data_IF_963235244630
#
_entry.id   IF_963235244630
#
_cell.length_a   1.000
_cell.length_b   1.000
_cell.length_c   1.000
_cell.angle_alpha   90.00
_cell.angle_beta   90.00
_cell.angle_gamma   90.00
#
_symmetry.space_group_name_H-M   'P 1'
#
loop_
_entity.id
_entity.type
_entity.pdbx_description
1 polymer ?
#
# COMPACT_ATOMS: atom_id res chain seq x y z
N UNK A 1 10.05 -1.88 -4.66
CA UNK A 1 8.62 -1.55 -5.24
C UNK A 1 7.85 -1.33 -4.23
N UNK A 2 7.43 0.03 -4.41
CA UNK A 2 6.41 0.55 -3.19
C UNK A 2 4.96 -0.20 -3.42
N UNK A 3 4.48 -0.71 -2.02
CA UNK A 3 3.14 -0.67 -1.57
C UNK A 3 2.36 0.26 -0.67
N UNK A 4 1.42 0.76 -1.50
CA UNK A 4 0.60 1.47 -0.60
C UNK A 4 -0.80 1.14 -0.72
N UNK A 5 -1.12 1.34 0.96
CA UNK A 5 -2.61 1.19 1.05
C UNK A 5 -3.12 2.96 1.43
N UNK A 6 -3.92 3.13 0.34
CA UNK A 6 -4.55 4.74 0.44
C UNK A 6 -5.77 4.68 0.46
N UNK A 7 -6.66 5.79 1.15
CA UNK A 7 -7.99 6.06 1.09
C UNK A 7 -8.19 7.25 -0.16
N UNK A 8 -8.81 6.54 -0.81
CA UNK A 8 -9.44 7.49 -2.09
C UNK A 8 -10.15 7.42 -3.16
N UNK A 9 -10.19 7.66 -4.26
CA UNK A 9 -11.14 7.24 -5.53
C UNK A 9 -10.40 6.64 -6.83
N UNK A 10 -10.52 5.42 -6.77
CA UNK A 10 -9.87 5.21 -7.87
C UNK A 10 -9.67 5.21 -9.32
N UNK A 11 -10.75 6.38 -9.64
CA UNK A 11 -10.69 6.92 -11.12
C UNK A 11 -9.78 8.17 -11.03
N UNK A 12 -9.55 8.65 -9.85
CA UNK A 12 -8.67 9.33 -9.80
C UNK A 12 -7.16 9.59 -9.72
N UNK A 13 -6.83 8.07 -9.27
CA UNK A 13 -5.44 7.76 -9.65
C UNK A 13 -4.71 7.86 -11.29
N UNK A 14 -3.34 8.85 -11.12
CA UNK A 14 -2.73 8.45 -12.03
C UNK A 14 -1.79 7.62 -12.05
N UNK A 15 -2.52 6.26 -12.54
CA UNK A 15 -1.34 5.32 -12.80
C UNK A 15 -1.29 4.59 -14.24
N UNK A 16 -0.71 3.74 -14.59
CA UNK A 16 -0.54 3.14 -15.65
C UNK A 16 -2.10 1.95 -15.70
N UNK A 17 -2.42 1.40 -14.83
CA UNK A 17 -3.64 0.39 -15.38
C UNK A 17 -4.58 1.06 -13.52
N UNK A 18 -6.00 0.36 -13.79
CA UNK A 18 -6.57 0.74 -12.71
C UNK A 18 -7.47 -0.53 -13.25
N UNK A 19 -7.80 -0.99 -11.61
CA UNK A 19 -8.22 -2.58 -11.71
C UNK A 19 -10.04 -2.68 -11.10
N UNK A 20 -10.99 -3.29 -12.26
CA UNK A 20 -12.27 -2.97 -11.52
C UNK A 20 -12.70 -4.38 -11.38
N UNK A 21 -13.10 -4.21 -9.94
CA UNK A 21 -13.97 -5.59 -9.52
C UNK A 21 -14.96 -5.81 -10.02
N UNK A 22 -14.78 -6.76 -11.11
CA UNK A 22 -16.11 -6.87 -12.05
C UNK A 22 -16.78 -8.09 -12.17
N UNK A 23 -17.74 -8.37 -12.56
CA UNK A 23 -19.08 -9.54 -11.89
C UNK A 23 -18.17 -10.81 -13.49
N UNK A 24 -18.71 -12.09 -13.13
CA UNK A 24 -18.44 -12.50 -14.37
C UNK A 24 -18.93 -12.45 -15.88
N UNK A 25 -19.75 -11.91 -15.83
CA UNK A 25 -20.29 -11.29 -17.54
C UNK A 25 -20.27 -9.60 -17.87
N UNK A 26 -18.82 -9.28 -17.04
CA UNK A 26 -18.26 -8.28 -17.60
C UNK A 26 -19.16 -6.85 -17.50
N UNK A 27 -20.48 -6.72 -16.72
CA UNK A 27 -21.64 -5.83 -17.10
C UNK A 27 -21.01 -4.76 -15.68
N UNK A 28 -21.71 -3.39 -15.87
CA UNK A 28 -21.38 -2.59 -14.97
C UNK A 28 -22.19 -3.24 -13.73
N UNK A 29 -21.53 -2.99 -12.25
CA UNK A 29 -21.78 -3.24 -10.98
C UNK A 29 -21.94 -1.79 -10.12
N UNK A 30 -22.39 -2.01 -8.88
CA UNK A 30 -22.53 -0.38 -8.57
C UNK A 30 -21.37 -0.59 -7.54
N UNK A 31 -21.18 0.50 -7.26
CA UNK A 31 -19.55 0.94 -6.40
C UNK A 31 -18.73 1.62 -7.44
N UNK A 32 -17.31 0.82 -6.88
CA UNK A 32 -16.27 1.04 -7.78
C UNK A 32 -16.31 0.84 -9.09
N UNK A 33 -17.32 -0.34 -9.72
CA UNK A 33 -17.77 -0.89 -11.09
C UNK A 33 -18.49 0.81 -11.80
N UNK A 34 -19.28 1.02 -11.06
CA UNK A 34 -19.70 2.11 -11.83
C UNK A 34 -19.58 3.51 -11.77
N UNK A 35 -18.33 4.01 -10.71
CA UNK A 35 -17.54 4.98 -11.29
C UNK A 35 -16.81 4.69 -12.54
N UNK A 36 -16.05 3.48 -12.43
CA UNK A 36 -15.03 3.00 -13.69
C UNK A 36 -16.03 3.07 -14.87
N UNK A 37 -16.98 3.11 -15.28
CA UNK A 37 -17.55 2.69 -16.57
C UNK A 37 -18.39 3.84 -16.79
N UNK A 38 -18.80 4.93 -15.83
CA UNK A 38 -18.72 6.17 -15.91
C UNK A 38 -17.97 6.91 -16.19
N UNK A 39 -16.59 7.01 -15.85
CA UNK A 39 -15.70 7.83 -15.88
C UNK A 39 -14.36 7.41 -16.98
N UNK A 40 -15.03 6.17 -18.22
CA UNK A 40 -14.41 5.41 -19.14
C UNK A 40 -15.24 5.59 -20.41
N UNK A 41 -16.76 6.13 -20.08
CA UNK A 41 -17.38 6.57 -20.65
C UNK A 41 -18.12 4.90 -20.96
N UNK A 42 -19.71 5.16 -20.86
CA UNK A 42 -20.81 4.01 -20.35
C UNK A 42 -20.78 3.04 -21.86
N UNK A 43 -20.71 3.41 -22.88
CA UNK A 43 -20.99 2.95 -23.74
C UNK A 43 -19.75 2.05 -24.45
N UNK A 44 -18.73 3.15 -24.38
CA UNK A 44 -17.48 2.22 -24.71
C UNK A 44 -16.88 1.33 -24.28
N UNK A 45 -17.44 1.20 -22.71
CA UNK A 45 -16.46 0.67 -21.97
C UNK A 45 -17.42 -0.92 -22.15
N UNK A 46 -19.26 -0.56 -22.19
CA UNK A 46 -19.94 -1.65 -22.71
C UNK A 46 -19.80 -2.35 -23.46
N UNK A 47 -19.62 -1.71 -24.73
CA UNK A 47 -19.53 -2.94 -26.30
C UNK A 47 -18.05 -3.17 -25.89
N UNK A 48 -17.05 -2.62 -25.38
CA UNK A 48 -15.81 -3.55 -24.96
C UNK A 48 -15.75 -4.54 -24.14
N UNK A 49 -16.60 -4.83 -22.98
CA UNK A 49 -16.54 -5.58 -22.15
C UNK A 49 -17.75 -6.67 -23.14
N UNK A 50 -18.98 -6.25 -23.91
CA UNK A 50 -19.56 -7.29 -24.23
C UNK A 50 -18.89 -8.30 -25.23
N UNK A 51 -17.96 -7.38 -26.12
CA UNK A 51 -16.87 -8.41 -27.02
C UNK A 51 -16.20 -9.39 -26.63
N UNK A 52 -15.65 -8.89 -25.10
CA UNK A 52 -15.28 -9.50 -24.44
C UNK A 52 -16.37 -10.99 -24.36
N UNK A 53 -16.98 -10.40 -23.41
CA UNK A 53 -18.40 -11.74 -23.10
C UNK A 53 -18.20 -12.21 -21.81
N UNK A 54 -17.58 -12.58 -21.46
CA UNK A 54 -17.57 -13.84 -20.21
C UNK A 54 -16.13 -13.61 -19.60
N UNK A 55 -15.90 -13.75 -18.46
CA UNK A 55 -14.37 -14.09 -17.54
C UNK A 55 -15.24 -14.76 -16.74
N UNK A 56 -14.41 -16.02 -16.26
CA UNK A 56 -14.61 -16.80 -15.38
C UNK A 56 -14.32 -16.24 -14.11
N UNK A 57 -14.72 -16.30 -12.32
CA UNK A 57 -14.20 -16.29 -11.23
C UNK A 57 -12.68 -17.13 -11.59
N UNK A 58 -11.52 -15.97 -10.16
CA UNK A 58 -10.08 -16.48 -10.54
C UNK A 58 -9.21 -15.92 -11.72
N UNK A 59 -10.05 -15.33 -12.70
CA UNK A 59 -9.37 -14.37 -13.60
C UNK A 59 -9.44 -13.12 -13.86
N UNK A 60 -8.55 -12.49 -15.11
CA UNK A 60 -9.04 -11.08 -15.47
C UNK A 60 -8.87 -10.76 -16.91
N UNK A 61 -8.97 -9.82 -17.74
CA UNK A 61 -9.13 -9.48 -18.75
C UNK A 61 -8.98 -8.10 -18.52
N UNK A 62 -9.04 -7.28 -19.89
CA UNK A 62 -8.31 -5.75 -19.85
C UNK A 62 -9.32 -5.59 -20.83
N UNK A 63 -9.41 -3.75 -21.41
CA UNK A 63 -9.69 -3.12 -21.59
C UNK A 63 -9.31 -1.81 -21.96
N UNK A 64 -9.26 -0.93 -23.48
CA UNK A 64 -9.37 0.28 -23.09
C UNK A 64 -9.64 1.28 -22.23
N UNK A 65 -8.85 2.33 -21.93
CA UNK A 65 -9.40 3.19 -20.53
C UNK A 65 -10.35 4.11 -21.23
N UNK A 66 -10.61 4.10 -22.93
CA UNK A 66 -11.35 5.28 -23.53
C UNK A 66 -11.48 6.81 -22.86
N UNK A 67 -12.36 7.19 -22.24
CA UNK A 67 -12.05 8.90 -21.80
C UNK A 67 -11.31 9.02 -20.26
N UNK A 68 -11.14 7.87 -19.75
CA UNK A 68 -10.97 7.79 -18.36
C UNK A 68 -9.05 8.35 -18.63
N UNK A 69 -8.44 9.46 -18.94
CA UNK A 69 -7.11 9.75 -19.25
C UNK A 69 -5.66 9.17 -18.26
N UNK A 70 -6.35 8.94 -16.88
CA UNK A 70 -5.75 9.00 -15.78
C UNK A 70 -5.12 7.72 -16.20
N UNK A 71 -5.37 6.85 -16.76
CA UNK A 71 -4.60 5.46 -16.91
C UNK A 71 -4.86 5.38 -18.60
N UNK A 72 -4.02 4.38 -18.52
CA UNK A 72 -3.78 3.65 -19.99
C UNK A 72 -5.27 2.16 -20.43
N UNK A 73 -5.19 1.69 -19.31
CA UNK A 73 -6.10 0.38 -19.29
C UNK A 73 -6.84 0.17 -18.22
N UNK A 74 -8.11 -0.40 -18.06
CA UNK A 74 -8.70 -1.10 -17.32
C UNK A 74 -8.51 -2.59 -17.14
N UNK A 75 -8.34 -3.04 -16.15
CA UNK A 75 -8.30 -4.64 -15.48
C UNK A 75 -9.38 -5.09 -15.10
N UNK A 76 -10.08 -5.72 -15.57
CA UNK A 76 -11.59 -6.45 -15.21
C UNK A 76 -11.24 -7.85 -14.05
N UNK A 77 -11.10 -7.69 -12.92
CA UNK A 77 -10.72 -8.67 -12.49
C UNK A 77 -11.61 -9.36 -11.53
N UNK A 78 -12.00 -10.79 -12.13
CA UNK A 78 -13.50 -11.30 -11.39
C UNK A 78 -13.07 -12.27 -10.59
N UNK A 79 -13.70 -11.68 -9.08
CA UNK A 79 -13.33 -12.19 -7.48
C UNK A 79 -14.63 -13.39 -7.99
N UNK A 80 -14.39 -14.34 -6.83
CA UNK A 80 -15.55 -15.22 -6.45
C UNK A 80 -16.55 -14.58 -5.50
N UNK A 81 -17.90 -15.10 -5.40
CA UNK A 81 -18.90 -14.67 -4.63
C UNK A 81 -18.56 -15.68 -4.16
N UNK A 82 -18.30 -15.08 -2.35
CA UNK A 82 -18.27 -15.81 -0.83
C UNK A 82 -19.55 -16.31 -0.23
N UNK A 83 -19.44 -17.78 -0.53
CA UNK A 83 -20.58 -17.98 0.18
C UNK A 83 -20.30 -19.24 1.89
N UNK A 84 -19.48 -19.48 1.80
CA UNK A 84 -18.51 -20.61 3.03
C UNK A 84 -17.04 -20.95 3.19
N UNK A 85 -16.45 -20.34 2.27
CA UNK A 85 -15.54 -20.94 2.45
C UNK A 85 -14.46 -22.36 1.74
N UNK A 86 -15.87 -22.88 1.62
CA UNK A 86 -15.28 -24.21 0.86
C UNK A 86 -15.10 -24.68 -0.03
N UNK A 87 -15.42 -23.68 -1.27
CA UNK A 87 -15.93 -23.89 -2.72
C UNK A 87 -14.68 -22.85 -3.05
N UNK A 88 -13.35 -23.55 -2.51
CA UNK A 88 -11.83 -22.82 -3.50
C UNK A 88 -12.13 -21.42 -3.44
N UNK A 89 -13.32 -20.77 -3.16
CA UNK A 89 -13.28 -19.39 -2.81
C UNK A 89 -11.94 -18.35 -2.45
N UNK A 90 -10.99 -18.81 -1.70
CA UNK A 90 -10.18 -18.07 -1.28
C UNK A 90 -9.14 -18.77 -2.41
N UNK A 91 -8.76 -19.64 -3.11
CA UNK A 91 -7.80 -20.24 -3.78
C UNK A 91 -8.46 -18.68 -4.91
N UNK A 92 -9.29 -19.07 -5.76
CA UNK A 92 -9.76 -18.03 -6.79
C UNK A 92 -9.50 -16.28 -6.47
N UNK A 93 -9.99 -16.06 -5.20
CA UNK A 93 -9.60 -14.63 -5.31
C UNK A 93 -8.17 -14.59 -5.36
N UNK A 94 -7.05 -15.20 -4.86
CA UNK A 94 -5.33 -14.71 -4.91
C UNK A 94 -5.27 -15.04 -6.26
N UNK A 95 -5.86 -16.46 -7.33
CA UNK A 95 -5.98 -16.26 -8.69
C UNK A 95 -6.07 -14.96 -9.20
N UNK A 96 -7.35 -14.32 -8.81
CA UNK A 96 -7.47 -12.99 -9.53
C UNK A 96 -6.55 -12.04 -9.58
N UNK A 97 -6.02 -11.72 -8.24
CA UNK A 97 -4.71 -10.81 -7.68
C UNK A 97 -3.73 -11.46 -8.82
N UNK A 98 -3.47 -12.89 -8.84
CA UNK A 98 -2.59 -13.03 -10.20
C UNK A 98 -2.55 -12.91 -11.28
N UNK A 99 -3.62 -12.88 -11.98
CA UNK A 99 -3.69 -12.78 -12.98
C UNK A 99 -3.78 -11.68 -14.15
N UNK A 100 -4.20 -10.41 -12.92
CA UNK A 100 -4.25 -8.80 -12.89
C UNK A 100 -3.22 -8.10 -12.61
N UNK A 101 -2.49 -9.30 -12.04
CA UNK A 101 -0.73 -8.89 -12.14
C UNK A 101 0.05 -9.29 -13.27
N UNK A 102 -0.68 -10.46 -13.74
CA UNK A 102 -0.17 -11.05 -15.20
C UNK A 102 -0.15 -10.08 -16.52
N UNK A 103 -1.38 -9.36 -16.40
CA UNK A 103 -1.62 -8.38 -17.49
C UNK A 103 -1.27 -7.15 -16.94
N UNK A 104 -1.01 -6.79 -16.30
CA UNK A 104 0.48 -5.42 -15.83
C UNK A 104 1.49 -5.88 -16.51
N UNK A 105 2.25 -7.20 -16.07
CA UNK A 105 3.71 -7.60 -16.51
C UNK A 105 3.92 -7.28 -18.37
N UNK A 106 2.76 -8.38 -18.28
CA UNK A 106 2.37 -8.08 -19.95
C UNK A 106 2.54 -6.79 -20.81
N UNK A 107 2.17 -5.90 -20.43
CA UNK A 107 2.22 -4.69 -20.99
C UNK A 107 3.22 -3.80 -20.37
N UNK A 108 4.20 -4.31 -19.10
CA UNK A 108 5.36 -3.50 -18.96
C UNK A 108 5.02 -2.61 -17.69
N UNK A 109 3.93 -2.41 -17.28
CA UNK A 109 3.55 -1.06 -17.14
C UNK A 109 4.22 -0.52 -15.37
N UNK A 110 4.13 0.36 -14.77
CA UNK A 110 5.15 0.88 -14.16
C UNK A 110 4.05 1.17 -12.45
N UNK A 111 2.86 1.11 -12.98
CA UNK A 111 2.03 1.37 -11.66
C UNK A 111 0.48 0.49 -12.27
N UNK A 112 0.07 0.38 -10.67
CA UNK A 112 -1.34 -0.25 -10.88
C UNK A 112 -2.24 0.35 -9.68
N UNK A 113 -3.61 0.66 -9.44
CA UNK A 113 -4.20 0.40 -8.44
C UNK A 113 -5.04 -0.71 -8.46
N UNK A 114 -5.43 -1.31 -7.13
CA UNK A 114 -6.58 -2.40 -7.01
C UNK A 114 -7.83 -1.38 -6.10
N UNK A 115 -9.11 -1.84 -6.36
CA UNK A 115 -9.65 -1.81 -5.12
C UNK A 115 -9.69 -2.92 -4.35
N UNK A 116 -10.24 -3.27 -2.91
CA UNK A 116 -10.71 -4.41 -2.56
C UNK A 116 -11.43 -5.40 -3.20
N UNK A 117 -10.68 -6.54 -4.25
CA UNK A 117 -11.60 -7.04 -4.35
C UNK A 117 -11.96 -8.26 -3.59
N UNK A 118 -13.38 -8.47 -3.49
CA UNK A 118 -14.47 -9.28 -2.95
C UNK A 118 -15.21 -8.90 -2.02
N UNK A 119 -14.38 -7.27 -1.89
CA UNK A 119 -15.11 -6.67 -0.63
C UNK A 119 -16.87 -6.07 -0.87
N UNK A 120 -17.20 -6.48 -2.30
CA UNK A 120 -18.60 -5.91 -2.82
C UNK A 120 -19.64 -7.27 -2.86
N UNK A 121 -18.55 -8.84 -2.62
CA UNK A 121 -18.80 -10.01 -3.05
C UNK A 121 -19.01 -11.33 -1.62
N UNK A 122 -19.95 -10.65 -0.57
CA UNK A 122 -20.10 -11.27 0.58
C UNK A 122 -18.88 -11.92 1.25
N UNK A 123 -18.35 -11.28 1.21
CA UNK A 123 -16.26 -11.66 1.90
C UNK A 123 -16.36 -11.39 3.23
N UNK A 124 -15.87 -11.71 3.97
CA UNK A 124 -15.38 -11.23 5.55
C UNK A 124 -14.76 -10.31 4.91
N UNK A 125 -14.61 -8.67 4.93
CA UNK A 125 -13.92 -7.92 4.90
C UNK A 125 -12.32 -7.33 5.04
N UNK A 126 -11.93 -8.38 6.50
CA UNK A 126 -10.74 -8.87 7.27
C UNK A 126 -10.32 -10.06 6.14
N UNK A 127 -10.51 -11.06 5.61
CA UNK A 127 -9.86 -12.02 5.24
C UNK A 127 -9.57 -11.44 3.28
N UNK A 128 -10.68 -10.68 2.87
CA UNK A 128 -10.36 -10.31 1.72
C UNK A 128 -9.09 -9.50 1.86
N UNK A 129 -8.91 -8.67 2.48
CA UNK A 129 -8.04 -7.58 3.15
C UNK A 129 -6.66 -8.28 2.65
N UNK A 130 -6.71 -9.30 3.87
CA UNK A 130 -5.55 -10.00 4.16
C UNK A 130 -4.79 -10.62 3.15
N UNK A 131 -5.69 -11.10 2.22
CA UNK A 131 -5.07 -12.17 1.12
C UNK A 131 -4.83 -10.77 -0.23
N UNK A 132 -5.33 -9.35 -0.12
CA UNK A 132 -4.81 -8.58 -1.01
C UNK A 132 -3.68 -8.16 -0.57
N UNK A 133 -3.44 -8.21 0.56
CA UNK A 133 -1.87 -7.46 0.95
C UNK A 133 -1.00 -8.72 1.28
N UNK A 134 -1.20 -9.88 1.26
CA UNK A 134 -0.43 -10.96 0.89
C UNK A 134 -0.11 -11.25 -0.26
N UNK A 135 -1.09 -11.24 -1.46
CA UNK A 135 -0.81 -11.52 -2.92
C UNK A 135 0.36 -10.56 -3.64
N UNK A 136 -0.03 -9.21 -3.26
CA UNK A 136 0.37 -7.61 -3.34
C UNK A 136 2.06 -8.07 -2.81
N UNK A 137 2.45 -8.46 -1.98
CA UNK A 137 3.48 -8.43 -1.21
C UNK A 137 3.93 -9.85 -1.77
N UNK A 138 3.45 -10.87 -2.03
CA UNK A 138 4.24 -11.98 -3.03
C UNK A 138 4.54 -11.62 -4.19
N UNK A 139 3.52 -10.58 -4.90
CA UNK A 139 4.54 -10.81 -6.15
C UNK A 139 5.40 -9.42 -5.90
N UNK A 140 5.43 -8.51 -5.33
CA UNK A 140 6.23 -7.37 -5.12
C UNK A 140 7.55 -8.66 -4.87
N UNK A 141 7.63 -9.14 -4.17
CA UNK A 141 8.82 -9.88 -3.56
C UNK A 141 9.27 -10.62 -4.79
N UNK A 142 9.03 -11.55 -5.46
CA UNK A 142 9.34 -12.31 -6.73
C UNK A 142 9.34 -11.97 -7.99
N UNK A 143 8.88 -10.80 -8.40
CA UNK A 143 8.79 -10.30 -9.45
C UNK A 143 9.61 -9.02 -9.83
N UNK A 144 9.63 -8.32 -10.87
CA UNK A 144 10.11 -6.71 -11.33
C UNK A 144 9.81 -5.44 -9.93
N UNK A 145 10.80 -5.16 -9.48
CA UNK A 145 11.26 -4.07 -8.51
C UNK A 145 10.99 -2.53 -8.73
N UNK A 146 10.37 -2.28 -10.19
CA UNK A 146 9.52 -1.24 -10.67
C UNK A 146 8.39 -0.84 -10.65
N UNK A 147 7.41 -1.40 -9.97
CA UNK A 147 5.93 -1.14 -9.70
C UNK A 147 5.93 -0.77 -9.19
N UNK A 148 4.99 -0.13 -8.99
CA UNK A 148 4.35 0.25 -7.75
C UNK A 148 2.99 0.62 -7.82
N UNK A 149 2.54 -0.64 -6.81
CA UNK A 149 1.18 -0.95 -6.36
C UNK A 149 0.43 -0.21 -5.07
N UNK A 150 -0.75 -0.07 -5.68
CA UNK A 150 -1.66 0.52 -4.57
C UNK A 150 -2.98 0.06 -4.30
N UNK A 151 -3.33 -0.52 -3.13
CA UNK A 151 -4.47 -0.62 -3.29
C UNK A 151 -5.63 0.27 -2.20
N UNK A 152 -6.63 0.95 -2.84
CA UNK A 152 -7.45 1.98 -2.60
C UNK A 152 -8.56 1.70 -1.93
N UNK A 153 -8.82 2.40 -0.68
CA UNK A 153 -10.02 2.05 -0.06
C UNK A 153 -10.74 3.25 0.26
N UNK A 154 -12.11 2.83 -0.53
CA UNK A 154 -12.97 4.32 -0.68
C UNK A 154 -13.43 4.37 0.87
N UNK A 155 -14.00 3.10 1.67
CA UNK A 155 -14.15 3.55 3.36
C UNK A 155 -12.88 3.06 4.26
N UNK A 156 -13.43 3.38 5.45
CA UNK A 156 -12.67 2.77 6.35
C UNK A 156 -12.88 1.24 6.48
N UNK A 157 -11.78 0.47 6.09
CA UNK A 157 -11.81 -0.71 6.41
C UNK A 157 -11.20 -1.86 7.62
N UNK A 158 -11.20 -2.54 8.39
CA UNK A 158 -11.19 -3.53 9.03
C UNK A 158 -9.87 -3.38 8.70
N UNK A 159 -8.87 -3.15 9.91
CA UNK A 159 -7.40 -3.55 9.71
C UNK A 159 -7.04 -4.71 9.87
N UNK A 160 -5.91 -4.94 9.53
CA UNK A 160 -4.89 -6.07 9.24
C UNK A 160 -4.07 -6.45 10.50
N UNK A 161 -3.86 -5.55 10.85
CA UNK A 161 -3.29 -5.05 12.23
C UNK A 161 -4.59 -6.51 13.19
N UNK A 162 -3.47 -7.37 13.85
CA UNK A 162 -4.49 -8.58 14.39
C UNK A 162 -5.13 -8.15 15.35
N UNK A 163 -6.48 -8.10 15.81
CA UNK A 163 -7.27 -7.71 16.93
C UNK A 163 -6.45 -7.55 18.06
N UNK A 164 -5.58 -8.61 18.19
CA UNK A 164 -4.44 -8.44 19.65
C UNK A 164 -3.58 -7.03 19.68
N UNK A 165 -2.80 -7.14 18.29
CA UNK A 165 -1.96 -6.02 18.05
C UNK A 165 -2.91 -4.62 17.87
N UNK A 166 -3.86 -4.16 17.43
CA UNK A 166 -4.41 -3.15 17.41
C UNK A 166 -5.01 -3.16 18.72
N UNK A 167 -5.87 -3.81 19.56
CA UNK A 167 -6.29 -3.67 20.82
C UNK A 167 -5.22 -3.27 21.88
N UNK A 168 -4.16 -3.79 21.79
CA UNK A 168 -2.65 -3.59 22.35
C UNK A 168 -2.37 -1.91 21.71
N UNK A 169 -2.75 -1.87 20.75
CA UNK A 169 -2.06 0.11 20.21
C UNK A 169 -2.87 0.95 21.09
N UNK A 170 -4.63 0.27 21.01
CA UNK A 170 -5.17 1.24 20.92
C UNK A 170 -5.14 1.29 22.77
N UNK A 171 -5.06 0.41 23.54
CA UNK A 171 -4.83 0.78 24.70
C UNK A 171 -3.31 1.22 25.44
N UNK A 172 -2.29 1.15 24.17
CA UNK A 172 -1.02 1.87 24.50
C UNK A 172 -1.41 3.58 24.40
N UNK A 173 -2.07 3.51 23.24
CA UNK A 173 -2.46 5.22 22.46
C UNK A 173 -3.21 5.92 23.80
N UNK A 174 -4.00 5.41 24.34
CA UNK A 174 -4.69 6.07 25.25
C UNK A 174 -4.38 5.89 26.74
N UNK A 175 -3.02 5.21 27.31
CA UNK A 175 -2.35 4.97 28.50
C UNK A 175 -1.33 6.19 28.45
N UNK A 176 -0.61 6.55 26.92
CA UNK A 176 0.45 7.25 26.68
C UNK A 176 0.49 8.91 26.15
N UNK A 177 -1.20 8.68 25.46
CA UNK A 177 -1.50 10.19 24.80
C UNK A 177 -1.90 11.39 26.07
N UNK A 178 -0.58 12.38 26.13
CA UNK A 178 -1.08 13.22 27.00
C UNK A 178 -0.99 13.95 26.23
N UNK A 179 -2.10 15.02 25.96
CA UNK A 179 -2.44 16.13 25.72
C UNK A 179 -1.14 17.43 25.80
N UNK A 180 -0.56 17.44 25.58
CA UNK A 180 0.60 18.67 26.10
C UNK A 180 0.25 20.09 24.67
N UNK A 181 -0.88 20.44 25.06
CA UNK A 181 -0.88 21.92 23.89
C UNK A 181 0.32 22.58 23.51
N UNK A 182 1.34 22.62 24.51
CA UNK A 182 2.69 23.71 24.45
C UNK A 182 3.99 23.28 23.76
N UNK A 183 4.02 22.25 23.47
CA UNK A 183 5.63 22.01 22.24
C UNK A 183 4.95 21.97 20.86
N UNK A 184 4.70 23.11 20.48
CA UNK A 184 4.70 23.63 18.99
C UNK A 184 5.92 24.30 18.95
N UNK A 185 7.17 23.64 19.14
CA UNK A 185 8.70 23.30 18.74
C UNK A 185 8.76 23.32 18.06
N UNK A 186 8.83 24.00 16.73
CA UNK A 186 9.69 23.81 15.25
C UNK A 186 11.28 24.29 15.27
N UNK A 187 11.55 23.17 15.87
CA UNK A 187 13.40 23.60 15.53
C UNK A 187 13.54 23.84 14.28
N UNK A 188 13.83 24.83 13.62
CA UNK A 188 14.27 25.11 12.32
C UNK A 188 16.35 24.60 12.47
N UNK A 189 16.32 23.69 12.18
CA UNK A 189 17.93 23.10 11.93
C UNK A 189 18.16 22.94 10.49
N UNK A 190 18.87 23.25 10.23
CA UNK A 190 20.11 22.95 9.06
C UNK A 190 20.45 21.72 8.94
N UNK A 191 19.73 20.90 8.10
CA UNK A 191 20.02 19.20 7.85
C UNK A 191 21.29 19.40 7.29
N UNK A 192 22.17 18.87 7.45
CA UNK A 192 23.32 18.40 6.62
C UNK A 192 22.99 16.80 6.59
N UNK A 193 22.89 16.96 5.03
CA UNK A 193 22.67 14.97 4.89
C UNK A 193 23.81 14.36 5.27
N UNK A 194 23.35 13.17 6.50
CA UNK A 194 24.93 12.62 6.57
C UNK A 194 24.92 11.52 5.89
N UNK A 195 26.31 11.00 4.98
CA UNK A 195 26.50 9.75 4.79
C UNK A 195 26.79 8.85 5.46
N UNK A 196 26.08 9.10 7.12
CA UNK A 196 26.19 7.93 7.83
C UNK A 196 25.24 7.12 8.10
N UNK A 197 23.74 7.17 7.10
CA UNK A 197 22.86 6.17 6.94
C UNK A 197 24.00 4.85 6.82
N UNK A 198 25.16 4.65 6.08
CA UNK A 198 25.65 4.17 5.45
C UNK A 198 26.28 2.82 6.06
N UNK A 199 26.33 3.27 7.81
CA UNK A 199 27.08 2.50 8.63
C UNK A 199 25.71 1.37 9.31
N UNK A 200 24.30 1.74 8.73
CA UNK A 200 23.32 1.14 9.08
C UNK A 200 23.35 -0.22 8.43
N UNK A 201 23.80 0.08 7.07
CA UNK A 201 23.38 -0.80 5.87
C UNK A 201 24.49 -2.41 6.06
N UNK A 202 23.82 -3.19 6.90
CA UNK A 202 24.52 -3.91 7.37
C UNK A 202 24.76 -5.01 6.61
N UNK A 203 25.20 -5.27 5.44
CA UNK A 203 25.07 -6.46 3.96
C UNK A 203 23.74 -6.44 3.43
N UNK A 204 22.87 -5.80 4.22
CA UNK A 204 21.66 -6.08 3.29
C UNK A 204 21.36 -6.20 1.24
N UNK A 205 20.67 -6.56 0.66
CA UNK A 205 20.74 -6.18 -0.55
C UNK A 205 19.82 -5.12 -0.83
N UNK A 206 19.84 -4.28 -1.88
CA UNK A 206 19.29 -3.62 -2.21
C UNK A 206 17.69 -3.39 -2.51
N UNK A 207 17.38 -4.92 -2.72
CA UNK A 207 16.32 -5.48 -3.10
C UNK A 207 15.35 -5.67 -1.74
N UNK A 208 16.18 -6.23 -1.00
CA UNK A 208 15.91 -6.59 0.30
C UNK A 208 15.62 -5.29 1.12
N UNK A 209 16.49 -4.45 0.97
CA UNK A 209 16.08 -2.35 1.69
C UNK A 209 14.94 -2.28 1.07
N UNK A 210 14.69 -2.45 -0.32
CA UNK A 210 14.04 -1.44 -1.37
C UNK A 210 12.84 -2.13 -0.18
N UNK A 211 12.23 -3.52 -0.30
CA UNK A 211 11.11 -4.25 -0.12
C UNK A 211 10.83 -3.89 1.23
N UNK A 212 11.92 -4.07 2.34
CA UNK A 212 11.95 -3.63 3.49
C UNK A 212 10.66 -2.19 4.05
N UNK A 213 11.52 -1.37 3.38
CA UNK A 213 11.20 0.00 3.25
C UNK A 213 10.65 0.64 2.42
N UNK A 214 9.74 -0.14 2.17
CA UNK A 214 8.28 0.44 0.81
C UNK A 214 8.61 1.61 -0.11
N UNK A 215 10.11 1.21 -0.40
CA UNK A 215 10.71 2.26 -1.55
C UNK A 215 11.02 1.80 -2.63
N UNK A 216 11.28 2.65 -3.81
CA UNK A 216 11.13 2.20 -5.61
C UNK A 216 13.33 2.14 -5.71
N UNK A 217 13.30 1.33 -6.56
CA UNK A 217 14.76 1.61 -7.17
C UNK A 217 15.36 3.19 -7.39
N UNK A 218 14.47 4.05 -7.65
CA UNK A 218 14.65 5.51 -8.19
C UNK A 218 15.17 6.24 -6.44
N UNK A 219 14.16 6.04 -5.79
CA UNK A 219 14.72 6.55 -4.18
C UNK A 219 15.68 5.97 -3.48
N UNK A 220 15.62 4.91 -3.79
CA UNK A 220 17.10 4.07 -3.08
C UNK A 220 17.94 4.71 -3.51
N UNK A 221 18.26 4.92 -5.46
CA UNK A 221 19.52 5.02 -5.82
C UNK A 221 19.64 6.68 -5.55
N UNK A 222 18.88 7.67 -5.18
CA UNK A 222 18.70 8.97 -4.93
C UNK A 222 19.53 8.89 -3.26
N UNK A 223 19.05 8.11 -2.74
CA UNK A 223 19.25 8.23 -0.99
C UNK A 223 20.79 7.74 -1.22
N UNK A 224 21.25 6.62 -1.83
CA UNK A 224 23.39 6.35 -2.05
C UNK A 224 24.02 7.15 -2.69
N UNK A 225 23.60 7.86 -4.32
CA UNK A 225 24.62 8.89 -5.07
C UNK A 225 24.47 10.66 -5.17
N UNK A 226 23.20 10.50 -4.54
CA UNK A 226 22.88 12.15 -4.45
C UNK A 226 22.82 12.72 -3.14
N UNK A 227 24.25 13.39 -3.37
CA UNK A 227 24.43 14.21 -1.67
C UNK A 227 23.35 15.53 -1.19
N UNK A 228 22.62 15.65 -2.43
CA UNK A 228 21.96 16.83 -2.18
C UNK A 228 20.40 16.54 -1.81
N UNK A 229 19.81 14.91 -1.78
CA UNK A 229 18.70 14.59 -1.50
C UNK A 229 18.80 14.50 -0.22
N UNK A 230 17.42 15.20 0.50
CA UNK A 230 17.04 14.90 2.03
C UNK A 230 15.84 14.21 1.92
N UNK A 231 15.96 12.88 2.00
CA UNK A 231 14.79 12.26 2.68
C UNK A 231 13.70 12.72 3.38
N UNK A 232 12.75 12.78 3.26
CA UNK A 232 11.14 13.05 4.27
C UNK A 232 11.42 12.11 5.56
N UNK A 233 10.53 13.14 6.15
CA UNK A 233 10.28 12.29 7.40
C UNK A 233 9.98 10.78 7.57
N UNK A 234 8.82 10.47 7.11
CA UNK A 234 8.14 9.34 6.82
C UNK A 234 9.23 8.18 5.74
N UNK A 235 9.74 8.91 4.67
CA UNK A 235 11.06 8.00 4.39
C UNK A 235 12.29 7.76 5.04
N UNK A 236 12.51 8.65 6.12
CA UNK A 236 13.51 8.37 6.79
C UNK A 236 13.33 6.97 7.68
N UNK A 237 11.88 7.40 8.50
CA UNK A 237 11.05 6.17 9.48
C UNK A 237 11.29 4.85 8.69
N UNK A 238 10.96 5.03 7.14
CA UNK A 238 10.63 3.56 7.01
C UNK A 238 12.03 3.34 6.29
N UNK A 239 12.89 3.93 5.91
CA UNK A 239 14.54 3.38 6.24
C UNK A 239 14.92 2.75 7.55
N UNK A 240 14.44 3.68 8.40
CA UNK A 240 15.20 2.98 9.89
C UNK A 240 13.98 1.72 10.14
N UNK A 241 13.01 1.48 10.32
CA UNK A 241 12.29 0.25 10.44
C UNK A 241 13.06 -0.84 9.63
N UNK A 242 12.81 -0.53 7.73
CA UNK A 242 13.35 -1.35 6.99
C UNK A 242 14.85 -2.39 7.15
N UNK A 243 15.14 -1.21 7.72
CA UNK A 243 16.62 -1.54 8.05
C UNK A 243 16.97 -2.50 9.51
N UNK A 244 15.55 -2.70 10.03
CA UNK A 244 15.43 -3.35 11.14
C UNK A 244 16.17 -2.65 12.68
N UNK A 245 16.73 -1.61 12.50
CA UNK A 245 17.24 -0.69 13.33
C UNK A 245 16.30 -0.81 14.53
N UNK A 246 17.32 -1.54 15.90
CA UNK A 246 16.57 -1.64 16.92
C UNK A 246 17.06 -0.74 18.24
N UNK A 247 16.79 -0.42 19.58
CA UNK A 247 17.26 0.24 20.40
C UNK A 247 18.06 1.23 20.33
N UNK A 248 19.39 1.58 20.95
CA UNK A 248 20.26 2.44 20.57
C UNK A 248 20.74 2.88 19.02
N UNK A 249 20.50 1.67 18.12
CA UNK A 249 20.98 2.12 16.37
C UNK A 249 19.96 3.08 16.03
N UNK A 250 18.18 2.64 16.43
CA UNK A 250 16.99 3.12 16.06
C UNK A 250 16.98 4.68 16.52
N UNK A 251 17.67 4.93 17.87
CA UNK A 251 17.78 5.72 18.61
C UNK A 251 18.95 7.02 17.77
N UNK A 252 19.97 6.34 17.52
CA UNK A 252 21.36 6.96 16.96
C UNK A 252 21.34 7.90 15.27
N UNK A 253 20.50 6.58 14.70
CA UNK A 253 20.07 6.96 13.26
C UNK A 253 18.54 8.18 13.33
N UNK A 254 17.48 7.77 14.40
CA UNK A 254 17.10 9.18 13.92
C UNK A 254 17.26 10.17 14.23
N UNK A 255 18.56 10.43 15.65
CA UNK A 255 18.75 11.38 15.81
C UNK A 255 19.95 12.43 14.78
N UNK A 256 20.56 11.63 14.57
CA UNK A 256 21.58 11.83 13.07
C UNK A 256 20.45 12.86 11.82
N UNK A 257 18.88 12.02 11.97
CA UNK A 257 17.98 12.97 11.02
C UNK A 257 17.41 13.90 11.77
N UNK A 258 17.65 14.42 12.92
CA UNK A 258 16.44 15.02 14.00
C UNK A 258 15.36 14.87 13.73
N UNK A 259 15.36 13.64 13.56
CA UNK A 259 14.12 12.86 14.24
C UNK A 259 13.67 12.09 15.54
N UNK A 260 12.98 13.48 16.11
CA UNK A 260 12.23 12.53 18.00
C UNK A 260 11.26 12.29 17.69
N UNK A 261 11.01 11.15 18.55
CA UNK A 261 10.16 10.28 18.82
C UNK A 261 8.86 11.27 19.89
N UNK A 262 7.59 11.35 20.10
CA UNK A 262 7.14 12.00 21.28
C UNK A 262 5.64 11.41 21.41
N UNK A 263 5.84 11.62 22.96
CA UNK A 263 4.53 10.96 22.99
C UNK A 263 3.22 11.59 23.11
N UNK A 264 3.56 13.18 22.76
CA UNK A 264 2.29 14.03 23.04
C UNK A 264 1.54 14.10 21.40
N UNK A 265 1.93 12.93 20.27
CA UNK A 265 2.04 13.31 18.94
C UNK A 265 1.18 11.75 19.05
N UNK A 266 0.26 11.30 18.29
CA UNK A 266 -0.61 10.33 18.06
C UNK A 266 0.60 9.74 17.01
N UNK A 267 0.77 9.89 15.63
CA UNK A 267 1.50 9.56 14.85
C UNK A 267 2.54 8.83 15.44
N UNK A 268 3.62 9.91 16.38
CA UNK A 268 4.83 8.94 16.92
C UNK A 268 4.56 7.98 17.89
N UNK A 269 3.25 7.82 18.72
CA UNK A 269 2.31 6.86 19.69
C UNK A 269 2.49 5.40 18.95
N UNK A 270 1.61 5.60 17.85
CA UNK A 270 1.86 4.65 16.92
C UNK A 270 3.22 4.00 16.54
N UNK A 271 4.14 4.87 15.99
CA UNK A 271 5.61 4.19 15.69
C UNK A 271 6.52 3.85 16.61
N UNK A 272 5.93 4.45 18.39
CA UNK A 272 6.39 3.78 19.59
C UNK A 272 6.32 2.90 19.85
N UNK A 273 4.87 2.69 19.22
CA UNK A 273 4.28 0.81 20.14
C UNK A 273 4.90 0.22 18.86
N UNK A 274 5.18 0.23 17.68
CA UNK A 274 5.86 -0.62 17.23
C UNK A 274 7.28 -0.75 17.39
N UNK A 275 8.38 0.41 17.79
CA UNK A 275 9.52 -0.20 18.21
C UNK A 275 9.21 -0.85 19.67
N UNK A 276 8.66 -0.70 20.64
CA UNK A 276 8.50 -1.30 21.93
C UNK A 276 8.15 -2.62 22.05
N UNK A 277 7.53 -3.23 20.52
CA UNK A 277 7.39 -4.55 20.77
C UNK A 277 7.92 -5.01 19.70
N UNK A 278 9.13 -4.43 19.23
CA UNK A 278 9.50 -5.45 18.31
C UNK A 278 9.29 -5.74 16.92
N UNK A 279 8.36 -4.94 16.61
CA UNK A 279 7.69 -5.09 15.29
C UNK A 279 8.20 -3.79 13.97
N UNK A 280 9.07 -4.41 13.29
CA UNK A 280 9.68 -3.54 11.86
C UNK A 280 9.15 -3.83 10.85
N UNK A 281 7.63 -4.80 10.50
CA UNK A 281 7.05 -4.37 9.34
C UNK A 281 6.61 -3.40 8.71
N UNK A 282 7.35 -2.33 8.17
CA UNK A 282 6.96 -1.54 7.42
C UNK A 282 5.05 -1.07 7.10
N UNK A 283 4.74 -2.85 6.38
CA UNK A 283 3.73 -2.67 6.13
C UNK A 283 2.32 -2.73 7.14
N UNK A 284 3.03 -3.79 8.23
CA UNK A 284 1.88 -3.52 9.44
C UNK A 284 1.80 -2.14 10.19
N UNK A 285 2.81 -1.63 10.31
CA UNK A 285 2.76 -0.22 10.57
C UNK A 285 1.99 0.90 9.72
N UNK A 286 2.00 0.54 8.00
CA UNK A 286 1.25 1.55 7.22
C UNK A 286 -0.14 0.85 6.95
N UNK A 287 -0.86 -0.21 7.65
CA UNK A 287 -1.86 -0.22 8.43
C UNK A 287 -2.48 0.30 9.23
N UNK A 288 -1.72 0.08 10.51
CA UNK A 288 -1.88 0.87 11.30
C UNK A 288 -2.04 2.28 11.11
N UNK A 289 -1.19 3.05 10.76
CA UNK A 289 -0.93 4.45 10.37
C UNK A 289 -2.69 5.16 9.69
N UNK A 290 -3.31 3.89 7.99
CA UNK A 290 -4.25 4.00 7.38
C UNK A 290 -5.35 4.16 8.85
N UNK A 291 -5.41 3.49 9.64
CA UNK A 291 -6.59 3.53 10.54
C UNK A 291 -6.65 4.63 11.37
N UNK A 292 -5.64 5.62 11.62
CA UNK A 292 -5.60 6.68 11.92
C UNK A 292 -5.72 7.81 11.02
N UNK A 293 -5.87 7.84 9.83
CA UNK A 293 -5.89 8.51 8.40
C UNK A 293 -4.55 9.38 8.54
N UNK A 294 -3.67 8.84 9.06
CA UNK A 294 -1.90 9.03 8.44
C UNK A 294 -1.63 8.72 7.38
N UNK A 295 -0.76 9.48 6.41
CA UNK A 295 0.18 8.63 5.51
C UNK A 295 1.03 7.77 5.56
N UNK A 296 1.28 6.88 5.14
CA UNK A 296 2.31 5.75 4.70
C UNK A 296 3.52 6.47 5.04
N UNK A 297 4.23 5.36 5.52
CA UNK A 297 5.71 4.93 5.88
C UNK A 297 6.15 4.48 4.34
N UNK A 298 7.48 5.74 3.75
CA UNK A 298 7.71 5.30 2.35
C UNK A 298 7.95 6.88 1.63
N UNK A 299 8.08 6.77 0.32
CA UNK A 299 7.74 7.92 -0.77
C UNK A 299 6.61 8.52 -0.88
N UNK A 300 6.70 9.53 -0.86
CA UNK A 300 5.26 9.89 -1.05
C UNK A 300 5.01 10.34 -2.81
N UNK A 301 3.67 10.43 -2.87
CA UNK A 301 3.09 10.15 -4.01
C UNK A 301 3.03 11.18 -4.89
#
# INVERSE_FOLDING_TARGET
MPFYIIKGDLVKMNVDAIVNAANYTLKMVEGVGRAIFHAAGDIELTNACKAIGKCAPGNAVSTPSFNLTTTKLIIHAVAPIYQNGKHDEELLLRRTYQNAFKIVKENNFKSVAFPLLGGEFNWPLRDCFNIACEEIKNYIKNNDLDLTVYLVMYKNYPSTVGDVVQEALTKFITTHYKVNEKERVLAKYKIEFPYTWKRFYNGMSDEELMYRANISSVTLNLIKNDPKFKPSRNLTLALAFGLGLKGNDMKAFLRDFNITLNYARLLDLILLFFIENDIYDVYEINNAMFIYDYPPLGERY
#
